data_IF_067897736072
#
_entry.id   IF_067897736072
#
_cell.length_a   1.000
_cell.length_b   1.000
_cell.length_c   1.000
_cell.angle_alpha   90.00
_cell.angle_beta   90.00
_cell.angle_gamma   90.00
#
_symmetry.space_group_name_H-M   'P 1'
#
loop_
_entity.id
_entity.type
_entity.pdbx_description
1 polymer ?
#
# COMPACT_ATOMS: atom_id res chain seq x y z
N UNK A 1 11.83 -7.69 13.50
CA UNK A 1 12.77 -9.11 12.72
C UNK A 1 13.69 -8.21 11.54
N UNK A 2 14.57 -8.89 11.29
CA UNK A 2 15.62 -8.29 10.48
C UNK A 2 14.90 -8.46 8.78
N UNK A 3 14.54 -7.23 8.03
CA UNK A 3 14.18 -7.37 7.06
C UNK A 3 15.50 -7.14 5.82
N UNK A 4 15.85 -7.71 4.88
CA UNK A 4 17.06 -7.36 4.15
C UNK A 4 16.82 -7.36 3.33
N UNK A 5 16.85 -6.48 2.35
CA UNK A 5 16.78 -6.34 0.70
C UNK A 5 17.66 -5.50 -0.14
N UNK A 6 18.05 -6.48 -0.65
CA UNK A 6 19.13 -6.01 -2.17
C UNK A 6 18.86 -5.18 -2.82
N UNK A 7 19.27 -3.89 -2.86
CA UNK A 7 19.09 -2.74 -3.82
C UNK A 7 19.83 -2.87 -5.01
N UNK A 8 20.88 -2.89 -5.32
CA UNK A 8 21.32 -3.43 -6.54
C UNK A 8 22.69 -3.61 -6.33
N UNK A 9 23.74 -4.37 -7.16
CA UNK A 9 25.12 -4.87 -6.89
C UNK A 9 25.22 -5.48 -5.42
N UNK A 10 24.67 -6.51 -4.80
CA UNK A 10 25.15 -7.04 -3.60
C UNK A 10 24.79 -5.67 -2.46
N UNK A 11 24.49 -4.24 -2.64
CA UNK A 11 24.27 -3.65 -1.20
C UNK A 11 23.04 -4.08 -0.74
N UNK A 12 22.94 -4.39 0.05
CA UNK A 12 21.78 -4.60 1.18
C UNK A 12 20.92 -3.48 2.17
N UNK A 13 20.21 -3.03 2.12
CA UNK A 13 19.19 -2.46 3.22
C UNK A 13 18.60 -3.27 4.26
N UNK A 14 19.15 -3.22 5.31
CA UNK A 14 18.39 -3.88 6.46
C UNK A 14 18.03 -2.77 7.38
N UNK A 15 16.39 -3.50 7.78
CA UNK A 15 15.59 -3.12 8.24
C UNK A 15 15.15 -3.74 9.50
N UNK A 16 15.16 -3.04 10.76
CA UNK A 16 14.04 -3.93 11.69
C UNK A 16 12.52 -3.72 11.40
N UNK A 17 12.16 -4.63 11.25
CA UNK A 17 10.74 -4.58 10.52
C UNK A 17 10.17 -5.26 11.27
N UNK A 18 9.13 -4.77 12.61
CA UNK A 18 8.24 -5.76 13.09
C UNK A 18 6.59 -5.84 12.31
N UNK A 19 6.08 -5.29 12.59
CA UNK A 19 4.62 -5.15 12.13
C UNK A 19 4.34 -4.31 10.60
N UNK A 20 5.11 -2.86 10.73
CA UNK A 20 5.07 -1.69 9.94
C UNK A 20 6.40 -1.41 10.12
N UNK A 21 6.55 -0.33 8.57
CA UNK A 21 7.83 0.34 8.52
C UNK A 21 7.10 1.52 7.35
N UNK A 22 7.86 2.52 7.66
CA UNK A 22 7.67 3.93 6.91
C UNK A 22 8.45 4.42 6.46
N UNK A 23 8.96 4.30 4.94
CA UNK A 23 10.34 4.89 4.28
C UNK A 23 10.16 6.31 4.15
N UNK A 24 11.02 7.38 4.15
CA UNK A 24 10.67 8.75 3.85
C UNK A 24 12.06 9.24 3.57
N UNK A 25 12.22 10.55 2.96
CA UNK A 25 13.68 11.39 2.92
C UNK A 25 13.88 12.06 1.90
N UNK A 26 14.84 12.73 1.76
CA UNK A 26 15.34 13.84 0.35
C UNK A 26 15.68 12.88 -0.67
N UNK A 27 15.98 11.58 -0.49
CA UNK A 27 16.45 10.14 -1.97
C UNK A 27 15.54 10.02 -2.11
N UNK A 28 14.56 10.07 -3.23
CA UNK A 28 13.70 10.18 -4.47
C UNK A 28 14.29 8.39 -4.45
N UNK A 29 15.49 8.95 -5.04
CA UNK A 29 16.37 7.62 -5.76
C UNK A 29 16.50 6.60 -5.31
N UNK A 30 16.82 6.53 -3.94
CA UNK A 30 16.88 5.32 -2.93
C UNK A 30 15.63 5.06 -2.55
N UNK A 31 14.45 5.81 -2.38
CA UNK A 31 13.26 5.15 -1.96
C UNK A 31 12.61 4.13 -3.43
N UNK A 32 12.78 5.23 -4.36
CA UNK A 32 12.64 4.09 -6.28
C UNK A 32 13.66 2.96 -5.65
N UNK A 33 14.47 2.74 -5.41
CA UNK A 33 15.14 1.54 -5.18
C UNK A 33 14.94 0.23 -4.46
N UNK A 34 14.04 0.71 -3.15
CA UNK A 34 13.26 -0.28 -2.45
C UNK A 34 12.23 -0.77 -3.05
N UNK A 35 11.22 0.31 -3.75
CA UNK A 35 10.45 -0.29 -4.22
C UNK A 35 10.42 -0.87 -5.15
N UNK A 36 11.56 -0.71 -6.22
CA UNK A 36 11.71 -1.61 -7.36
C UNK A 36 12.50 -2.69 -7.01
N UNK A 37 13.10 -2.89 -6.01
CA UNK A 37 13.37 -4.02 -5.45
C UNK A 37 12.68 -5.22 -5.05
N UNK A 38 11.38 -4.74 -4.11
CA UNK A 38 10.47 -5.56 -3.67
C UNK A 38 9.35 -5.88 -5.33
N UNK A 39 9.29 -4.98 -5.66
CA UNK A 39 8.15 -5.40 -6.71
C UNK A 39 8.61 -6.29 -7.81
N UNK A 40 9.95 -6.09 -7.97
CA UNK A 40 10.58 -7.24 -9.02
C UNK A 40 10.67 -8.56 -8.50
N UNK A 41 10.72 -8.53 -7.22
CA UNK A 41 11.50 -9.87 -6.57
C UNK A 41 9.33 -10.64 -6.51
N UNK A 42 8.77 -10.21 -5.86
CA UNK A 42 7.48 -10.72 -5.82
C UNK A 42 6.70 -10.82 -7.16
N UNK A 43 7.14 -9.96 -8.41
CA UNK A 43 6.40 -10.43 -9.70
C UNK A 43 7.24 -10.93 -10.28
N UNK A 44 8.86 -12.02 -10.00
CA UNK A 44 9.14 -12.53 -10.82
C UNK A 44 9.51 -12.45 -12.44
N UNK A 45 9.76 -11.46 -12.10
CA UNK A 45 10.22 -10.89 -13.76
C UNK A 45 11.70 -10.91 -14.16
N UNK A 46 12.46 -11.94 -14.18
CA UNK A 46 13.60 -11.77 -14.20
C UNK A 46 14.94 -11.42 -15.29
N UNK A 47 14.10 -11.13 -16.75
CA UNK A 47 14.45 -10.30 -17.64
C UNK A 47 14.93 -8.95 -17.55
N UNK A 48 14.42 -8.06 -16.49
CA UNK A 48 14.72 -6.71 -16.05
C UNK A 48 15.73 -6.98 -15.03
N UNK A 49 16.33 -7.58 -14.42
CA UNK A 49 16.89 -7.88 -12.90
C UNK A 49 18.49 -8.21 -13.54
N UNK A 50 18.65 -8.75 -14.13
CA UNK A 50 20.06 -9.06 -14.38
C UNK A 50 21.16 -8.36 -14.53
N UNK A 51 21.03 -7.31 -15.83
CA UNK A 51 21.73 -6.47 -15.53
C UNK A 51 22.46 -5.29 -14.19
N UNK A 52 21.35 -5.69 -13.46
CA UNK A 52 21.17 -4.35 -11.90
C UNK A 52 21.57 -5.21 -11.06
N UNK A 53 21.12 -6.74 -10.71
CA UNK A 53 21.56 -7.25 -9.80
C UNK A 53 22.62 -8.84 -9.52
N UNK A 54 23.02 -8.79 -10.95
CA UNK A 54 23.74 -9.88 -11.64
C UNK A 54 23.09 -11.28 -12.07
N UNK A 55 23.60 -12.28 -12.19
CA UNK A 55 23.15 -13.55 -12.42
C UNK A 55 22.25 -14.21 -11.29
N UNK A 56 22.78 -13.49 -9.87
CA UNK A 56 22.07 -13.64 -9.08
C UNK A 56 20.71 -13.02 -8.87
N UNK A 57 19.62 -13.58 -8.93
CA UNK A 57 18.52 -12.44 -8.92
C UNK A 57 18.42 -12.26 -7.46
N UNK A 58 17.47 -11.00 -7.26
CA UNK A 58 17.15 -9.90 -6.63
C UNK A 58 17.42 -10.75 -5.27
N UNK A 59 17.95 -10.60 -4.57
CA UNK A 59 18.42 -10.98 -2.86
C UNK A 59 17.13 -10.32 -1.84
N UNK A 60 16.25 -11.10 -1.00
CA UNK A 60 15.22 -10.71 -0.02
C UNK A 60 15.02 -11.84 1.09
N UNK A 61 15.54 -11.13 2.18
CA UNK A 61 15.72 -12.77 3.03
C UNK A 61 14.85 -11.41 4.62
N UNK A 62 14.26 -12.60 5.20
CA UNK A 62 13.74 -11.80 6.67
C UNK A 62 13.93 -13.20 7.54
N UNK A 63 14.96 -12.57 8.74
CA UNK A 63 15.72 -12.65 9.48
C UNK A 63 16.62 -14.30 9.10
N UNK A 64 17.56 -13.53 8.47
CA UNK A 64 18.15 -14.35 7.31
C UNK A 64 17.41 -15.80 6.07
N UNK A 65 16.43 -15.53 6.98
CA UNK A 65 15.79 -16.54 5.73
C UNK A 65 15.14 -16.08 4.46
N UNK A 66 15.47 -16.41 3.37
CA UNK A 66 15.68 -15.89 2.32
C UNK A 66 13.74 -16.06 2.02
N UNK A 67 12.98 -15.24 1.40
CA UNK A 67 11.55 -14.91 1.61
C UNK A 67 10.61 -15.94 0.33
N UNK A 68 10.30 -16.69 0.88
CA UNK A 68 9.58 -17.46 -0.03
C UNK A 68 8.30 -16.57 -0.91
N UNK A 69 8.40 -16.27 -2.10
CA UNK A 69 7.42 -15.58 -2.94
C UNK A 69 6.06 -16.47 -3.19
N UNK A 70 6.11 -17.76 -2.82
CA UNK A 70 4.56 -18.72 -3.10
C UNK A 70 4.35 -18.15 -1.26
N UNK A 71 4.40 -17.98 -0.49
CA UNK A 71 3.91 -18.20 0.88
C UNK A 71 3.38 -17.03 1.50
N UNK A 72 4.16 -15.71 0.25
CA UNK A 72 3.85 -14.37 0.70
C UNK A 72 3.07 -14.04 -0.38
N UNK A 73 1.87 -13.52 -0.04
CA UNK A 73 0.71 -12.31 -1.01
C UNK A 73 1.19 -10.96 -1.02
N UNK A 74 1.23 -10.48 -2.02
CA UNK A 74 1.49 -9.12 -2.12
C UNK A 74 0.75 -8.20 -3.06
N UNK A 75 0.49 -6.99 -2.19
CA UNK A 75 -0.06 -6.11 -2.91
C UNK A 75 1.05 -4.61 -2.91
N UNK A 76 0.96 -4.14 -4.06
CA UNK A 76 1.57 -3.04 -4.45
C UNK A 76 0.44 -1.80 -4.66
N UNK A 77 0.31 -0.63 -4.18
CA UNK A 77 -0.92 0.23 -4.72
C UNK A 77 0.32 1.55 -4.83
N UNK A 78 0.54 1.68 -5.99
CA UNK A 78 1.39 3.24 -6.54
C UNK A 78 0.71 3.92 -6.89
N UNK A 79 -0.80 3.13 -7.91
CA UNK A 79 -1.45 4.32 -8.79
C UNK A 79 -3.09 4.02 -8.43
N UNK A 80 -3.69 5.28 -8.91
CA UNK A 80 -5.29 4.74 -8.96
C UNK A 80 -5.16 3.06 -9.89
N UNK A 81 -4.92 3.04 -10.73
CA UNK A 81 -4.94 1.64 -11.91
C UNK A 81 -4.36 0.91 -10.85
N UNK A 82 -3.57 0.54 -9.83
CA UNK A 82 -2.95 -0.82 -9.20
C UNK A 82 -3.85 -0.67 -8.19
N UNK A 83 -5.09 0.27 -7.80
CA UNK A 83 -6.03 -0.24 -7.05
C UNK A 83 -7.21 -0.78 -8.00
N UNK A 84 -7.90 0.01 -9.08
CA UNK A 84 -8.53 -0.59 -9.97
C UNK A 84 -8.29 -1.90 -10.48
N UNK A 85 -7.15 -2.33 -10.57
CA UNK A 85 -7.08 -3.57 -10.97
C UNK A 85 -7.74 -4.92 -10.26
N UNK A 86 -7.47 -4.65 -8.86
CA UNK A 86 -7.78 -5.52 -7.76
C UNK A 86 -9.34 -5.57 -7.72
N UNK A 87 -9.99 -4.45 -8.51
CA UNK A 87 -12.00 -4.51 -8.57
C UNK A 87 -12.51 -5.14 -9.72
N UNK A 88 -10.98 -5.28 -10.30
CA UNK A 88 -11.70 -6.24 -12.22
C UNK A 88 -11.68 -7.88 -11.93
N UNK A 89 -12.47 -8.40 -12.14
CA UNK A 89 -12.86 -9.87 -12.39
C UNK A 89 -11.26 -10.66 -13.28
N UNK A 90 -10.45 -10.47 -12.54
CA UNK A 90 -8.86 -11.19 -13.29
C UNK A 90 -8.30 -12.09 -12.21
N UNK A 91 -7.50 -12.79 -12.70
CA UNK A 91 -7.08 -13.93 -11.98
C UNK A 91 -6.28 -13.23 -11.12
N UNK A 92 -6.29 -13.68 -9.69
CA UNK A 92 -5.05 -12.58 -8.64
C UNK A 92 -5.40 -11.65 -8.26
N UNK A 93 -6.63 -11.13 -8.29
CA UNK A 93 -7.35 -10.11 -8.10
C UNK A 93 -7.82 -10.26 -6.53
N UNK A 94 -8.25 -9.29 -5.79
CA UNK A 94 -8.74 -9.19 -4.49
C UNK A 94 -10.27 -10.20 -4.73
N UNK A 95 -11.18 -9.33 -6.42
CA UNK A 95 -13.24 -9.41 -6.48
C UNK A 95 -12.64 -11.04 -7.12
N UNK A 96 -11.74 -11.51 -7.62
CA UNK A 96 -11.70 -12.39 -8.43
C UNK A 96 -11.59 -13.89 -7.62
N UNK A 97 -10.58 -13.49 -6.45
CA UNK A 97 -10.49 -14.48 -4.81
C UNK A 97 -11.65 -14.50 -4.13
N UNK A 98 -12.44 -13.07 -3.90
CA UNK A 98 -14.22 -13.23 -3.54
C UNK A 98 -15.06 -14.20 -3.96
N UNK A 99 -15.25 -13.71 -5.67
CA UNK A 99 -16.41 -13.91 -5.77
C UNK A 99 -15.98 -15.86 -6.35
N UNK A 100 -14.52 -16.09 -6.58
CA UNK A 100 -14.84 -17.70 -6.41
C UNK A 100 -15.25 -18.47 -5.44
N UNK A 101 -14.26 -17.75 -4.38
CA UNK A 101 -15.18 -18.23 -2.71
C UNK A 101 -16.48 -18.74 -2.92
N UNK A 102 -17.44 -17.90 -3.45
CA UNK A 102 -18.54 -18.34 -3.66
C UNK A 102 -19.29 -19.48 -4.79
N UNK A 103 -18.43 -20.57 -5.12
CA UNK A 103 -18.69 -21.28 -5.85
C UNK A 103 -19.40 -22.68 -5.09
N UNK A 104 -19.18 -22.51 -4.50
CA UNK A 104 -19.80 -23.53 -2.83
C UNK A 104 -21.29 -23.00 -2.32
N UNK A 105 -21.40 -21.81 -2.76
CA UNK A 105 -22.72 -21.18 -1.99
C UNK A 105 -23.76 -21.81 -2.48
N UNK A 106 -24.72 -22.35 -1.22
CA UNK A 106 -25.78 -23.13 -1.55
C UNK A 106 -26.40 -22.44 -2.37
N UNK A 107 -27.41 -21.25 -2.17
CA UNK A 107 -28.37 -20.48 -2.61
C UNK A 107 -28.26 -20.29 -4.18
N UNK A 108 -26.78 -20.13 -4.39
CA UNK A 108 -26.47 -19.64 -5.86
C UNK A 108 -26.37 -21.08 -6.68
N UNK A 109 -26.32 -21.95 -6.12
CA UNK A 109 -26.41 -23.30 -6.65
C UNK A 109 -27.99 -23.78 -7.04
N UNK A 110 -28.79 -23.82 -6.47
CA UNK A 110 -29.52 -23.71 -6.44
C UNK A 110 -30.74 -23.04 -7.21
N UNK A 111 -30.32 -21.78 -7.28
CA UNK A 111 -30.79 -21.11 -8.50
C UNK A 111 -29.97 -21.25 -9.57
N UNK A 112 -28.81 -21.54 -9.55
CA UNK A 112 -28.44 -22.16 -11.29
C UNK A 112 -28.81 -23.66 -11.52
N UNK A 113 -29.70 -24.14 -10.75
CA UNK A 113 -29.63 -25.91 -11.15
C UNK A 113 -31.25 -25.07 -11.85
N UNK A 114 -32.00 -24.28 -11.01
CA UNK A 114 -32.94 -23.75 -11.89
C UNK A 114 -32.96 -23.75 -13.13
N UNK A 115 -32.58 -22.72 -13.73
CA UNK A 115 -31.60 -21.91 -14.84
C UNK A 115 -30.78 -22.80 -15.55
N UNK A 116 -30.76 -24.40 -15.61
CA UNK A 116 -30.21 -25.14 -16.03
C UNK A 116 -31.12 -26.17 -16.64
N UNK A 117 -32.54 -26.20 -15.63
CA UNK A 117 -33.67 -26.76 -15.55
C UNK A 117 -34.18 -26.12 -16.97
N UNK A 118 -34.34 -24.35 -17.31
CA UNK A 118 -35.10 -23.74 -17.85
C UNK A 118 -33.99 -24.22 -19.34
N UNK A 119 -33.11 -23.65 -19.41
CA UNK A 119 -32.10 -24.46 -20.59
C UNK A 119 -32.26 -25.63 -20.73
N UNK A 120 -32.85 -27.02 -20.26
CA UNK A 120 -33.20 -28.14 -21.04
C UNK A 120 -34.95 -28.13 -21.42
N UNK A 121 -35.21 -27.05 -21.12
CA UNK A 121 -37.10 -27.38 -21.61
C UNK A 121 -36.42 -25.90 -23.05
N UNK A 122 -35.70 -24.92 -23.45
CA UNK A 122 -35.25 -24.33 -24.27
C UNK A 122 -35.13 -25.66 -25.42
N UNK A 123 -33.58 -26.25 -25.17
CA UNK A 123 -33.41 -27.71 -25.34
C UNK A 123 -34.24 -28.25 -26.75
N UNK A 124 -35.42 -28.93 -26.13
CA UNK A 124 -36.80 -29.00 -26.19
C UNK A 124 -37.18 -28.86 -27.01
N UNK A 125 -37.19 -27.92 -26.98
CA UNK A 125 -38.36 -26.58 -27.65
C UNK A 125 -37.50 -26.45 -29.61
N UNK A 126 -36.04 -26.13 -28.93
CA UNK A 126 -35.08 -26.18 -30.26
C UNK A 126 -35.57 -27.38 -31.30
N UNK A 127 -35.32 -28.73 -30.59
CA UNK A 127 -35.10 -29.63 -30.92
C UNK A 127 -36.67 -30.14 -31.89
N UNK A 128 -37.71 -29.82 -31.22
CA UNK A 128 -38.82 -30.23 -31.63
C UNK A 128 -38.99 -29.50 -33.16
N UNK A 129 -38.33 -27.95 -33.01
CA UNK A 129 -38.13 -27.21 -34.37
C UNK A 129 -36.89 -27.86 -35.31
N UNK A 130 -36.25 -28.37 -35.00
CA UNK A 130 -34.92 -29.54 -36.01
C UNK A 130 -35.82 -30.14 -36.36
N UNK A 131 -36.40 -31.07 -36.03
CA UNK A 131 -36.59 -32.41 -36.01
C UNK A 131 -38.05 -32.02 -36.98
N UNK A 132 -38.48 -30.99 -37.52
CA UNK A 132 -39.25 -30.29 -38.69
C UNK A 132 -38.63 -30.44 -39.75
N UNK A 133 -37.72 -30.21 -40.07
CA UNK A 133 -36.65 -30.07 -41.15
C UNK A 133 -35.23 -30.99 -41.30
N UNK A 134 -35.16 -31.44 -40.55
CA UNK A 134 -33.62 -32.35 -40.26
C UNK A 134 -34.21 -33.42 -39.49
N UNK A 135 -33.55 -34.35 -39.70
CA UNK A 135 -33.66 -36.14 -39.07
C UNK A 135 -31.81 -36.37 -38.05
N UNK A 136 -30.83 -35.41 -38.62
CA UNK A 136 -30.05 -36.16 -38.54
C UNK A 136 -28.91 -35.25 -37.11
N UNK A 137 -29.85 -34.14 -37.02
CA UNK A 137 -29.34 -33.01 -35.91
C UNK A 137 -29.92 -32.99 -34.34
N UNK A 138 -29.01 -32.98 -33.32
CA UNK A 138 -29.47 -32.97 -32.06
C UNK A 138 -29.21 -31.34 -31.72
N UNK A 139 -29.63 -30.73 -31.21
CA UNK A 139 -29.66 -29.51 -30.02
C UNK A 139 -28.96 -30.12 -28.61
N UNK A 140 -28.32 -29.26 -28.37
CA UNK A 140 -28.00 -29.52 -27.09
C UNK A 140 -27.04 -27.92 -26.35
N UNK A 141 -27.52 -28.09 -25.05
CA UNK A 141 -27.47 -26.67 -24.51
C UNK A 141 -26.22 -27.28 -23.34
N UNK A 142 -25.06 -25.91 -23.08
CA UNK A 142 -23.95 -26.89 -22.06
C UNK A 142 -24.60 -26.39 -20.84
N UNK A 143 -24.79 -27.36 -19.88
CA UNK A 143 -24.93 -26.78 -18.38
C UNK A 143 -23.94 -25.83 -17.86
N UNK A 144 -24.71 -24.75 -17.51
CA UNK A 144 -23.91 -23.49 -16.68
C UNK A 144 -23.87 -24.05 -15.65
N UNK A 145 -22.46 -23.64 -15.28
CA UNK A 145 -21.90 -23.87 -13.82
C UNK A 145 -21.47 -21.97 -13.44
N UNK A 146 -21.29 -21.86 -12.48
CA UNK A 146 -21.01 -20.91 -11.39
C UNK A 146 -19.67 -20.04 -11.88
N UNK A 147 -18.96 -20.82 -11.89
CA UNK A 147 -17.73 -20.33 -13.32
C UNK A 147 -17.87 -19.56 -14.47
N UNK A 148 -18.84 -20.71 -15.25
CA UNK A 148 -19.27 -20.02 -16.09
C UNK A 148 -19.78 -18.92 -16.24
N UNK A 149 -20.80 -18.65 -15.63
CA UNK A 149 -21.44 -17.34 -15.56
C UNK A 149 -20.40 -16.63 -15.09
N UNK A 150 -19.61 -16.46 -14.09
CA UNK A 150 -18.72 -15.56 -13.78
C UNK A 150 -17.87 -14.86 -14.81
N UNK A 151 -17.63 -16.21 -15.72
CA UNK A 151 -16.49 -16.02 -17.04
C UNK A 151 -17.11 -15.16 -18.12
N UNK A 152 -17.93 -15.88 -18.70
CA UNK A 152 -18.29 -15.38 -19.61
C UNK A 152 -19.88 -14.65 -19.55
N UNK A 153 -20.34 -14.01 -18.85
CA UNK A 153 -21.59 -13.13 -18.13
C UNK A 153 -21.41 -12.17 -17.34
N UNK A 154 -20.14 -11.85 -16.16
CA UNK A 154 -19.77 -11.28 -15.39
C UNK A 154 -19.66 -9.49 -15.95
N UNK A 155 -20.40 -8.79 -15.28
CA UNK A 155 -20.07 -6.91 -15.63
C UNK A 155 -20.46 -6.59 -14.43
N UNK A 156 -19.15 -6.52 -13.86
CA UNK A 156 -18.99 -5.26 -12.45
C UNK A 156 -18.95 -3.70 -13.07
N UNK A 157 -19.97 -3.04 -12.21
CA UNK A 157 -20.67 -1.87 -12.67
C UNK A 157 -20.40 -0.70 -11.27
N UNK A 158 -20.36 0.53 -11.43
CA UNK A 158 -20.07 1.37 -9.99
C UNK A 158 -21.67 1.56 -10.08
N UNK A 159 -22.21 1.71 -8.76
CA UNK A 159 -23.35 2.11 -8.40
C UNK A 159 -23.54 3.52 -7.85
N UNK A 160 -23.35 4.50 -8.26
CA UNK A 160 -23.97 6.00 -7.66
C UNK A 160 -25.26 6.56 -7.62
N UNK A 161 -26.14 6.99 -6.29
CA UNK A 161 -27.07 7.54 -6.57
C UNK A 161 -28.34 6.46 -7.60
N UNK A 162 -28.28 5.36 -7.22
CA UNK A 162 -28.92 4.63 -8.24
C UNK A 162 -28.85 4.54 -9.61
N UNK A 163 -27.77 5.30 -10.05
CA UNK A 163 -27.60 4.82 -10.96
C UNK A 163 -26.34 4.28 -11.37
N UNK A 164 -26.46 3.08 -12.67
CA UNK A 164 -25.20 2.43 -13.12
C UNK A 164 -24.46 3.34 -13.96
N UNK A 165 -23.04 2.86 -13.72
CA UNK A 165 -21.47 3.51 -14.03
C UNK A 165 -20.90 2.63 -14.65
N UNK A 166 -19.90 2.46 -15.32
CA UNK A 166 -18.80 1.88 -15.68
C UNK A 166 -18.01 1.64 -14.32
N UNK A 167 -17.14 0.62 -14.28
CA UNK A 167 -16.58 0.86 -13.10
C UNK A 167 -15.35 2.21 -13.11
N UNK A 168 -15.03 2.36 -14.39
CA UNK A 168 -13.62 3.11 -14.38
C UNK A 168 -14.15 4.49 -13.53
N UNK A 169 -15.22 4.86 -13.27
CA UNK A 169 -15.91 6.49 -12.93
C UNK A 169 -16.03 5.99 -11.78
N UNK A 170 -15.33 4.91 -11.07
CA UNK A 170 -15.56 5.42 -9.14
C UNK A 170 -14.26 5.64 -9.39
N UNK A 171 -14.25 7.12 -8.12
CA UNK A 171 -13.32 7.46 -7.52
C UNK A 171 -12.26 6.82 -6.91
N UNK A 172 -11.25 7.56 -6.50
CA UNK A 172 -9.99 6.57 -5.70
C UNK A 172 -10.61 6.17 -4.54
N UNK A 173 -11.18 7.05 -3.74
CA UNK A 173 -11.81 7.25 -2.83
C UNK A 173 -12.64 5.77 -2.44
N UNK A 174 -13.48 5.62 -3.17
CA UNK A 174 -14.74 4.45 -3.00
C UNK A 174 -13.63 3.29 -3.33
N UNK A 175 -12.62 3.71 -4.61
CA UNK A 175 -11.85 2.00 -4.78
C UNK A 175 -10.75 1.80 -3.90
N UNK A 176 -10.43 2.49 -3.07
CA UNK A 176 -9.61 2.30 -1.57
C UNK A 176 -10.69 1.35 -0.24
N UNK A 177 -11.50 1.83 0.17
CA UNK A 177 -12.63 1.49 0.34
C UNK A 177 -12.96 0.12 0.31
N UNK A 178 -13.40 -0.65 -0.75
CA UNK A 178 -13.56 -1.63 -1.88
C UNK A 178 -12.41 -2.28 -1.75
N UNK A 179 -11.07 -1.72 -1.78
CA UNK A 179 -9.81 -2.40 -1.60
C UNK A 179 -9.73 -3.01 -0.20
N UNK A 180 -9.85 -2.73 0.86
CA UNK A 180 -9.87 -2.57 2.13
C UNK A 180 -10.47 -4.09 2.58
N UNK A 181 -12.21 -3.88 1.73
CA UNK A 181 -12.94 -4.72 2.11
C UNK A 181 -12.60 -5.91 1.63
N UNK A 182 -11.76 -6.02 0.38
CA UNK A 182 -12.20 -7.65 -0.17
C UNK A 182 -10.62 -7.95 0.23
N UNK A 183 -9.72 -7.02 0.88
CA UNK A 183 -8.40 -7.26 1.13
C UNK A 183 -8.79 -7.97 2.73
N UNK A 184 -9.56 -7.16 3.97
CA UNK A 184 -9.80 -8.41 4.56
C UNK A 184 -10.20 -9.24 4.46
N UNK A 185 -11.78 -9.49 3.58
CA UNK A 185 -12.14 -11.03 3.49
C UNK A 185 -10.95 -12.12 3.08
N UNK A 186 -10.41 -11.44 2.12
CA UNK A 186 -8.74 -12.15 2.21
C UNK A 186 -8.02 -12.93 3.39
N UNK A 187 -7.77 -11.71 4.33
CA UNK A 187 -6.91 -12.07 5.33
C UNK A 187 -7.96 -12.99 6.80
N UNK A 188 -9.14 -12.99 6.17
CA UNK A 188 -9.84 -13.86 7.69
C UNK A 188 -9.89 -14.94 6.96
N UNK A 189 -9.90 -15.25 5.67
CA UNK A 189 -9.91 -17.31 4.87
C UNK A 189 -8.63 -17.10 4.32
N UNK A 190 -7.36 -17.02 4.48
CA UNK A 190 -6.26 -17.51 3.73
C UNK A 190 -4.97 -17.04 4.77
N UNK A 191 -4.53 -17.95 5.08
CA UNK A 191 -3.77 -18.50 6.34
C UNK A 191 -1.85 -18.07 5.66
N UNK A 192 -2.19 -17.34 4.75
CA UNK A 192 -0.39 -16.48 4.27
C UNK A 192 -0.42 -15.67 4.47
N UNK A 193 0.98 -14.91 4.82
CA UNK A 193 1.42 -13.56 5.26
C UNK A 193 1.02 -13.00 3.86
N UNK A 194 0.54 -11.84 4.48
CA UNK A 194 -0.09 -10.47 3.59
C UNK A 194 1.02 -8.99 3.35
N UNK A 195 1.86 -8.82 2.54
CA UNK A 195 2.41 -7.64 2.32
C UNK A 195 1.84 -6.56 1.24
N UNK A 196 1.15 -4.94 2.46
CA UNK A 196 0.85 -3.95 1.55
C UNK A 196 1.72 -3.33 1.21
N UNK A 197 2.24 -2.85 0.19
CA UNK A 197 3.34 -2.12 -0.22
C UNK A 197 2.83 -0.59 -0.50
N UNK A 198 2.58 0.50 -0.10
CA UNK A 198 2.00 1.53 -0.66
C UNK A 198 3.30 2.46 -0.73
N UNK A 199 3.35 3.16 -2.11
CA UNK A 199 4.58 3.94 -2.81
C UNK A 199 3.50 4.71 -2.88
N UNK A 200 3.91 6.24 -3.03
CA UNK A 200 3.61 7.56 -2.91
C UNK A 200 2.42 8.04 -3.17
N UNK A 201 1.44 7.51 -2.07
CA UNK A 201 -0.15 7.52 -2.43
C UNK A 201 -0.28 9.14 -2.63
N UNK A 202 0.05 9.93 -1.91
CA UNK A 202 0.45 11.56 -1.96
C UNK A 202 -0.10 11.94 -3.53
N UNK A 203 0.45 11.18 -4.55
CA UNK A 203 0.07 11.67 -5.73
C UNK A 203 -0.89 11.71 -6.48
N UNK A 204 -1.90 10.79 -5.98
CA UNK A 204 -3.20 10.23 -6.60
C UNK A 204 -4.24 10.10 -5.42
N UNK A 205 -3.88 10.33 -3.88
CA UNK A 205 -4.84 10.09 -2.67
C UNK A 205 -4.94 11.39 -1.99
N UNK A 206 -5.70 11.63 -1.66
CA UNK A 206 -6.55 13.22 -0.96
C UNK A 206 -5.74 12.66 0.42
N UNK A 207 -5.19 14.02 1.17
CA UNK A 207 -4.40 13.62 2.50
C UNK A 207 -5.30 13.02 3.33
N UNK A 208 -6.65 13.25 4.04
CA UNK A 208 -7.70 12.60 4.40
C UNK A 208 -7.69 11.62 4.37
N UNK A 209 -8.06 11.00 3.03
CA UNK A 209 -8.25 9.32 2.49
C UNK A 209 -7.03 8.98 2.72
N UNK A 210 -6.07 9.47 2.46
CA UNK A 210 -4.57 8.76 2.92
C UNK A 210 -4.39 8.72 4.33
N UNK A 211 -4.96 9.20 5.47
CA UNK A 211 -4.92 8.98 6.68
C UNK A 211 -6.30 8.08 7.09
N UNK A 212 -6.97 7.90 6.39
CA UNK A 212 -8.37 7.00 6.94
C UNK A 212 -7.93 5.60 6.59
N UNK A 213 -7.29 5.43 5.55
CA UNK A 213 -7.14 4.53 4.15
C UNK A 213 -5.30 3.23 5.21
N UNK A 214 -4.64 4.16 5.54
CA UNK A 214 -4.04 3.75 6.13
C UNK A 214 -4.04 3.15 7.89
N UNK A 215 -4.90 4.08 8.57
CA UNK A 215 -5.33 3.62 9.43
C UNK A 215 -6.14 2.72 9.81
N UNK A 216 -6.82 2.58 8.82
CA UNK A 216 -7.45 1.14 8.43
C UNK A 216 -6.80 -0.26 8.21
N UNK A 217 -5.63 0.26 7.58
CA UNK A 217 -4.90 -1.19 6.97
C UNK A 217 -3.76 -1.20 8.46
N UNK A 218 -3.35 -0.84 9.00
CA UNK A 218 -3.25 -0.73 10.68
C UNK A 218 -3.91 -1.11 11.48
N UNK A 219 -5.33 -1.25 11.47
CA UNK A 219 -5.81 -1.71 12.17
C UNK A 219 -5.90 -3.47 11.77
N UNK A 220 -5.93 -4.10 10.25
CA UNK A 220 -5.82 -4.93 10.62
C UNK A 220 -4.46 -5.60 10.22
N UNK A 221 -3.50 -4.90 10.45
CA UNK A 221 -1.88 -5.25 10.52
C UNK A 221 -1.89 -6.13 11.88
N UNK A 222 -2.98 -5.24 12.92
CA UNK A 222 -2.78 -5.86 14.10
C UNK A 222 -3.71 -7.08 14.73
N UNK A 223 -4.37 -7.24 13.47
CA UNK A 223 -5.64 -8.14 13.90
C UNK A 223 -4.91 -9.54 12.83
N UNK A 224 -4.29 -9.54 11.90
CA UNK A 224 -4.17 -10.80 10.86
C UNK A 224 -2.38 -10.73 11.16
N UNK A 225 -1.92 -11.56 10.60
CA UNK A 225 -0.69 -11.79 9.76
C UNK A 225 -0.37 -11.01 8.16
N UNK A 226 -0.32 -9.50 8.66
CA UNK A 226 -0.13 -8.50 7.52
C UNK A 226 0.74 -7.97 8.00
N UNK A 227 2.10 -7.50 6.72
CA UNK A 227 3.11 -6.47 7.01
C UNK A 227 2.92 -5.09 6.22
N UNK A 228 3.29 -4.13 6.74
CA UNK A 228 2.50 -2.80 6.25
C UNK A 228 4.05 -1.89 6.02
N UNK A 229 4.02 -1.88 4.38
CA UNK A 229 4.86 -0.79 4.10
C UNK A 229 4.40 0.41 3.37
N UNK A 230 4.90 1.62 4.37
CA UNK A 230 4.72 2.59 3.24
C UNK A 230 5.79 3.59 2.92
N UNK A 231 5.83 4.02 1.58
CA UNK A 231 7.08 4.51 1.32
C UNK A 231 6.53 6.24 0.46
N UNK A 232 7.33 6.84 0.96
CA UNK A 232 6.36 8.14 0.46
C UNK A 232 7.05 9.38 0.41
N UNK A 233 7.44 11.15 -0.37
CA UNK A 233 7.77 11.80 0.51
C UNK A 233 7.98 12.67 1.35
N UNK A 234 6.10 12.03 2.23
CA UNK A 234 5.76 12.87 3.29
C UNK A 234 5.33 11.93 4.72
N UNK A 235 5.47 12.46 5.75
CA UNK A 235 4.16 11.22 6.80
C UNK A 235 3.71 12.49 7.19
N UNK A 236 3.01 13.35 6.49
CA UNK A 236 2.19 14.39 7.41
C UNK A 236 0.92 13.79 7.41
N UNK A 237 0.32 13.29 6.32
CA UNK A 237 -1.06 12.52 6.47
C UNK A 237 -1.26 10.80 6.40
N UNK A 238 0.46 10.33 7.40
CA UNK A 238 0.39 9.01 7.90
C UNK A 238 -0.04 9.16 9.04
N UNK A 239 -0.75 8.19 10.00
CA UNK A 239 -1.05 8.09 11.06
C UNK A 239 -0.12 7.04 11.95
N UNK A 240 0.82 8.38 12.59
CA UNK A 240 1.92 7.65 13.23
C UNK A 240 2.16 7.82 14.66
N UNK A 241 2.05 7.04 15.58
CA UNK A 241 2.18 7.21 17.00
C UNK A 241 3.49 7.17 17.56
N UNK A 242 3.47 7.39 18.96
CA UNK A 242 5.28 7.05 19.77
C UNK A 242 5.22 5.69 19.31
N UNK A 243 4.95 4.73 19.31
CA UNK A 243 5.62 3.26 18.76
C UNK A 243 5.78 3.35 17.33
N UNK A 244 5.23 4.35 16.80
CA UNK A 244 5.53 4.10 15.08
C UNK A 244 6.72 4.54 14.94
N UNK A 245 7.44 5.31 15.88
CA UNK A 245 8.61 6.49 15.35
C UNK A 245 10.01 5.56 15.07
N UNK A 246 10.49 4.51 16.01
CA UNK A 246 11.38 3.69 16.04
C UNK A 246 11.11 2.83 14.74
N UNK A 247 9.65 2.53 13.52
CA UNK A 247 9.45 2.31 12.60
C UNK A 247 9.96 3.24 11.36
N UNK A 248 10.48 4.77 11.32
CA UNK A 248 10.73 5.14 10.27
C UNK A 248 11.68 5.35 10.10
N UNK A 249 12.12 4.58 8.85
CA UNK A 249 13.75 4.64 8.06
C UNK A 249 13.64 6.02 6.83
N UNK A 250 14.62 7.03 7.52
CA UNK A 250 14.72 7.92 6.46
C UNK A 250 16.18 7.54 5.77
N UNK A 251 15.57 7.88 4.28
CA UNK A 251 16.38 7.27 3.12
C UNK A 251 17.20 8.89 2.63
N UNK A 252 18.44 9.02 3.08
CA UNK A 252 19.54 10.48 2.83
C UNK A 252 20.34 9.70 2.19
N UNK A 253 21.51 10.28 2.26
CA UNK A 253 22.89 9.55 1.92
C UNK A 253 23.24 8.04 1.85
N UNK A 254 22.74 7.76 3.11
CA UNK A 254 22.71 6.74 4.08
C UNK A 254 20.90 6.37 4.69
N UNK A 255 21.25 5.32 4.51
CA UNK A 255 19.49 4.74 5.39
C UNK A 255 19.72 4.89 6.92
N UNK A 256 19.06 5.68 7.75
CA UNK A 256 18.92 5.31 9.02
C UNK A 256 17.03 5.03 9.62
N UNK A 257 17.23 4.32 10.48
CA UNK A 257 16.26 3.96 10.98
C UNK A 257 16.32 4.69 12.21
N UNK A 258 14.90 5.15 12.93
CA UNK A 258 15.00 5.97 13.66
C UNK A 258 14.96 5.54 14.96
N UNK A 259 15.39 5.65 16.41
CA UNK A 259 15.72 5.58 17.82
C UNK A 259 13.66 4.75 18.41
N UNK A 260 14.00 4.01 19.10
CA UNK A 260 12.54 4.10 19.69
C UNK A 260 12.01 5.47 21.20
N UNK A 261 10.65 5.95 20.60
CA UNK A 261 10.60 7.22 20.72
C UNK A 261 11.12 7.76 21.71
N UNK A 262 10.98 7.17 23.41
CA UNK A 262 12.07 7.64 24.49
C UNK A 262 13.31 7.78 24.48
N UNK A 263 14.22 7.06 23.63
CA UNK A 263 15.52 7.36 23.61
C UNK A 263 15.56 8.23 22.57
N UNK A 264 14.95 8.67 21.54
CA UNK A 264 14.72 9.87 20.55
C UNK A 264 14.65 11.25 21.08
N UNK A 265 13.89 10.95 22.04
CA UNK A 265 13.18 11.87 23.31
C UNK A 265 14.15 12.50 24.07
N UNK A 266 14.80 11.45 24.98
CA UNK A 266 15.77 12.07 25.56
C UNK A 266 16.94 13.08 25.05
N UNK A 267 17.14 11.98 23.72
CA UNK A 267 18.98 12.28 22.72
C UNK A 267 18.00 13.87 22.11
N UNK A 268 17.03 14.20 22.23
CA UNK A 268 16.40 15.57 21.39
C UNK A 268 16.57 16.23 23.17
N UNK A 269 16.38 16.31 23.75
CA UNK A 269 15.79 17.17 25.12
C UNK A 269 17.30 17.63 25.55
N UNK A 270 18.51 16.48 25.22
CA UNK A 270 19.74 16.60 25.58
C UNK A 270 20.60 18.05 24.68
N UNK A 271 20.29 18.20 23.28
CA UNK A 271 20.65 18.86 22.40
C UNK A 271 19.94 20.12 22.39
N UNK A 272 18.90 20.04 22.59
CA UNK A 272 17.82 20.99 22.43
C UNK A 272 18.37 22.33 22.83
N UNK A 273 18.91 23.42 22.28
CA UNK A 273 19.16 24.66 22.57
C UNK A 273 18.50 25.48 24.05
N UNK A 274 17.52 24.91 24.46
CA UNK A 274 16.38 25.62 25.59
C UNK A 274 16.14 23.98 26.48
N UNK A 275 15.24 24.30 27.12
CA UNK A 275 14.03 23.40 27.80
C UNK A 275 13.53 23.43 27.04
N UNK A 276 13.23 21.65 26.53
CA UNK A 276 12.34 20.95 25.86
C UNK A 276 11.36 20.61 26.11
N UNK A 277 9.54 21.32 26.12
CA UNK A 277 8.67 21.38 26.81
C UNK A 277 7.29 20.67 26.14
N UNK A 278 7.60 19.66 25.05
CA UNK A 278 6.81 19.28 24.00
C UNK A 278 5.73 18.39 24.54
N UNK A 279 4.94 18.07 24.18
CA UNK A 279 3.79 16.63 24.63
C UNK A 279 4.59 15.43 23.68
N UNK A 280 4.54 14.05 24.15
CA UNK A 280 4.85 13.51 23.45
C UNK A 280 4.00 13.28 21.66
N UNK A 281 2.51 13.74 21.87
CA UNK A 281 2.07 14.26 20.60
C UNK A 281 2.52 15.30 19.55
N UNK A 282 3.09 16.23 20.33
CA UNK A 282 3.22 17.30 19.71
C UNK A 282 4.71 16.69 19.33
N UNK A 283 5.62 15.97 19.65
CA UNK A 283 7.31 15.66 19.24
C UNK A 283 7.08 14.53 18.31
N UNK A 284 5.83 13.98 17.96
CA UNK A 284 5.66 12.87 17.28
C UNK A 284 5.07 14.07 15.69
N UNK A 285 4.37 14.86 16.19
CA UNK A 285 3.56 15.63 14.99
C UNK A 285 5.21 16.70 14.01
N UNK A 286 6.02 16.74 14.88
CA UNK A 286 7.04 17.54 14.49
C UNK A 286 8.11 16.66 13.94
N UNK A 287 8.27 14.99 14.21
CA UNK A 287 8.96 14.33 13.41
C UNK A 287 8.39 13.89 12.72
N UNK A 288 6.95 13.76 12.05
CA UNK A 288 6.19 13.48 10.93
C UNK A 288 6.58 14.54 9.80
N UNK A 289 6.92 15.56 10.93
CA UNK A 289 6.73 16.98 9.61
C UNK A 289 8.60 16.92 9.15
N UNK A 290 9.75 16.54 10.07
CA UNK A 290 11.11 17.06 9.85
C UNK A 290 11.26 16.08 9.04
N UNK A 291 10.98 14.63 9.16
CA UNK A 291 11.59 13.01 8.66
C UNK A 291 12.23 13.03 7.56
N UNK A 292 11.32 13.56 6.73
CA UNK A 292 11.20 13.68 4.95
C UNK A 292 12.80 14.34 4.60
N UNK A 293 13.02 15.49 5.44
CA UNK A 293 13.93 16.52 5.42
C UNK A 293 14.99 16.08 6.37
N UNK A 294 14.81 15.55 6.87
CA UNK A 294 16.46 15.11 7.43
C UNK A 294 17.46 14.87 6.37
N UNK A 295 18.54 15.57 6.37
CA UNK A 295 20.06 14.72 5.56
C UNK A 295 20.36 15.68 4.06
N UNK A 296 18.77 16.32 4.00
CA UNK A 296 18.77 17.31 3.05
C UNK A 296 19.35 18.65 3.07
N UNK A 297 20.00 19.19 1.64
CA UNK A 297 20.71 20.18 1.45
C UNK A 297 20.05 21.24 0.64
N UNK A 298 18.80 20.80 0.82
CA UNK A 298 18.14 21.93 0.23
C UNK A 298 17.39 22.99 1.24
N UNK A 299 16.73 24.26 0.45
CA UNK A 299 16.42 25.06 1.25
C UNK A 299 15.22 24.57 1.79
N UNK A 300 14.88 24.89 2.70
CA UNK A 300 13.60 24.15 3.88
C UNK A 300 12.54 25.70 4.22
N UNK A 301 10.99 25.34 4.03
CA UNK A 301 10.01 26.30 4.63
C UNK A 301 9.65 25.64 5.77
N UNK A 302 9.84 25.35 6.49
CA UNK A 302 9.07 25.10 7.64
C UNK A 302 9.10 26.50 8.96
N UNK A 303 8.13 25.64 10.16
CA UNK A 303 8.31 26.78 11.19
C UNK A 303 9.64 26.36 12.13
N UNK A 304 10.35 28.03 12.83
CA UNK A 304 11.26 27.67 13.13
C UNK A 304 11.26 26.64 14.47
N UNK A 305 10.71 26.21 14.80
CA UNK A 305 11.04 25.02 16.13
C UNK A 305 11.22 23.50 15.35
N UNK A 306 10.71 23.77 14.02
CA UNK A 306 10.63 22.12 13.49
C UNK A 306 12.15 22.48 12.84
N UNK A 307 12.73 23.82 12.31
CA UNK A 307 14.13 23.56 11.82
C UNK A 307 15.06 23.74 13.10
N UNK A 308 14.60 23.48 14.55
CA UNK A 308 15.41 23.54 15.58
C UNK A 308 15.60 21.92 15.66
N UNK A 309 14.26 20.97 15.74
CA UNK A 309 14.38 19.45 16.11
C UNK A 309 15.14 19.29 14.75
N UNK A 310 14.98 19.78 13.22
CA UNK A 310 15.58 18.93 12.31
C UNK A 310 17.20 19.19 12.13
N UNK A 311 17.63 20.46 13.34
CA UNK A 311 19.09 20.44 13.43
C UNK A 311 19.77 19.77 14.02
N UNK A 312 18.89 19.62 15.42
CA UNK A 312 19.10 18.50 16.46
C UNK A 312 19.28 17.30 15.71
N UNK A 313 18.05 16.50 15.43
CA UNK A 313 18.11 14.95 14.71
C UNK A 313 19.06 14.75 13.00
N UNK A 314 19.64 15.65 12.58
CA UNK A 314 20.77 16.01 12.01
C UNK A 314 21.75 15.63 12.32
N UNK A 315 22.60 16.40 13.32
CA UNK A 315 23.34 16.80 14.47
C UNK A 315 23.77 14.96 15.06
N UNK A 316 22.85 14.56 15.51
CA UNK A 316 22.47 13.47 16.02
C UNK A 316 23.09 12.07 14.93
N UNK A 317 22.55 12.19 13.80
CA UNK A 317 22.09 11.80 12.80
C UNK A 317 24.04 11.53 11.91
N UNK A 318 24.71 12.53 12.28
CA UNK A 318 26.03 12.92 11.50
C UNK A 318 25.92 13.84 10.62
N UNK A 319 24.38 14.38 10.09
CA UNK A 319 24.64 15.18 8.65
C UNK A 319 25.00 16.57 8.95
N UNK A 320 25.43 17.08 8.16
CA UNK A 320 26.26 18.97 8.12
C UNK A 320 25.13 19.03 8.12
N UNK A 321 24.50 20.30 8.42
CA UNK A 321 23.51 21.27 8.25
C UNK A 321 24.01 23.40 8.61
N UNK A 322 23.56 23.15 7.31
CA UNK A 322 23.65 25.12 7.15
C UNK A 322 22.04 25.53 7.10
N UNK A 323 21.36 26.13 7.63
CA UNK A 323 20.08 26.71 7.48
C UNK A 323 20.25 27.97 7.50
N UNK A 324 19.45 28.91 6.07
CA UNK A 324 19.51 30.44 6.06
C UNK A 324 18.67 30.51 7.07
N UNK A 325 18.38 31.74 7.76
CA UNK A 325 17.74 32.42 8.95
C UNK A 325 16.71 33.33 8.20
N UNK A 326 16.91 34.07 7.68
CA UNK A 326 16.76 35.14 6.98
C UNK A 326 14.95 35.27 6.19
N UNK A 327 14.74 34.12 5.59
CA UNK A 327 13.17 33.69 5.24
C UNK A 327 12.32 33.08 6.33
N UNK A 328 12.77 32.94 7.64
CA UNK A 328 11.78 31.77 8.76
C UNK A 328 11.65 33.09 10.03
N UNK A 329 12.26 34.39 9.76
CA UNK A 329 11.60 35.67 10.75
C UNK A 329 10.63 36.38 10.66
N UNK A 330 9.30 36.23 10.86
CA UNK A 330 8.48 37.05 10.78
C UNK A 330 8.79 38.74 11.57
N UNK A 331 8.65 39.50 10.30
CA UNK A 331 8.73 40.73 11.21
C UNK A 331 7.73 41.13 11.99
N UNK A 332 7.77 42.39 12.71
CA UNK A 332 6.24 42.47 14.05
C UNK A 332 5.53 43.12 13.20
N UNK A 333 5.35 43.35 11.77
CA UNK A 333 4.12 43.46 11.48
C UNK A 333 3.28 42.52 10.85
N UNK A 334 4.06 41.56 10.02
CA UNK A 334 3.89 40.27 9.92
C UNK A 334 3.43 39.17 11.08
N UNK A 335 4.01 39.33 12.42
CA UNK A 335 3.53 38.83 13.59
C UNK A 335 2.21 39.07 14.35
N UNK A 336 2.23 40.79 14.23
CA UNK A 336 0.52 41.44 14.11
C UNK A 336 -0.42 41.11 13.30
N UNK A 337 0.25 40.74 11.59
CA UNK A 337 -1.14 40.42 11.00
C UNK A 337 -1.62 38.79 11.55
N UNK A 338 -0.99 38.20 11.62
CA UNK A 338 -0.87 36.91 11.79
C UNK A 338 -1.91 36.46 13.05
N UNK A 339 -2.31 37.76 14.35
CA UNK A 339 -2.93 37.86 15.19
C UNK A 339 -4.32 38.32 15.09
N UNK A 340 -4.67 39.33 13.86
CA UNK A 340 -6.10 39.55 13.73
C UNK A 340 -6.70 38.35 12.90
#
# INVERSE_FOLDING_TARGET
>A
MMLSIELENQKFLDIDLDESVYITGPNQKQMWKIFRSLYYYFNRAPQLSTNIYGDDKIEIAFDDEAMSVKNNETYFINSRESIYNQMIYKKNSLLFDYLNSQSDNIEINHDLERMNDELLKIELSLQDTLDKNSNNLKASFQEQTYLDLLKNNLMINYELDNSIYPLEFMDTEALLDEFLNFLKFKLDNDGRTVWLILYNLESFVSAEEMYNFVLKAKKMVAESDMKLMVIGNSLENIPINEHDVENIVIAADEFHQMLPFENLLETIKLHYPSDFYWSPEDTVNAIRRIAPLVGSSKKMFISSKDLVLLKVVNEVLGYETSFNLECNLLNSTETKFLKD
#
